data_IF_128793608077
#
_entry.id   IF_128793608077
#
_cell.length_a   1.000
_cell.length_b   1.000
_cell.length_c   1.000
_cell.angle_alpha   90.00
_cell.angle_beta   90.00
_cell.angle_gamma   90.00
#
_symmetry.space_group_name_H-M   'P 1'
#
loop_
_entity.id
_entity.type
_entity.pdbx_description
1 polymer ?
#
# COMPACT_ATOMS: atom_id res chain seq x y z
N UNK A 1 32.37 19.94 -8.23
CA UNK A 1 31.28 19.98 -9.40
C UNK A 1 29.86 19.77 -8.61
N UNK A 2 28.86 19.86 -9.86
CA UNK A 2 27.45 19.91 -9.82
C UNK A 2 27.04 18.68 -9.30
N UNK A 3 26.27 18.23 -8.99
CA UNK A 3 25.98 17.01 -8.48
C UNK A 3 24.72 16.70 -7.80
N UNK A 4 24.10 15.70 -8.67
CA UNK A 4 22.21 15.34 -8.04
C UNK A 4 22.50 14.18 -7.31
N UNK A 5 20.90 13.51 -6.41
CA UNK A 5 21.62 12.35 -5.23
C UNK A 5 20.03 11.67 -5.60
N UNK A 6 20.19 10.62 -5.98
CA UNK A 6 19.20 9.76 -5.86
C UNK A 6 19.49 8.81 -4.66
N UNK A 7 18.45 8.67 -3.27
CA UNK A 7 18.34 7.38 -2.58
C UNK A 7 17.46 6.41 -2.44
N UNK A 8 17.61 5.08 -2.26
CA UNK A 8 17.22 4.08 -1.76
C UNK A 8 17.16 3.18 -0.45
N UNK A 9 16.33 3.26 -0.13
CA UNK A 9 17.22 2.48 1.45
C UNK A 9 16.15 1.38 1.69
N UNK A 10 16.18 0.58 2.32
CA UNK A 10 15.81 -0.90 2.64
C UNK A 10 15.75 -1.15 4.57
N UNK A 11 14.54 -1.66 4.45
CA UNK A 11 14.76 -2.24 5.91
C UNK A 11 16.32 -2.90 6.16
N UNK A 12 16.28 -4.20 5.29
CA UNK A 12 17.91 -4.88 5.48
C UNK A 12 18.59 -4.59 4.05
N UNK A 13 19.77 -5.27 4.30
CA UNK A 13 20.52 -4.68 3.12
C UNK A 13 20.07 -5.32 2.11
N UNK A 14 20.54 -4.45 1.34
CA UNK A 14 19.96 -4.83 -0.61
C UNK A 14 20.36 -6.68 -1.11
N UNK A 15 21.57 -7.07 -0.94
CA UNK A 15 21.83 -8.19 -1.33
C UNK A 15 20.89 -9.65 -0.24
N UNK A 16 20.34 -9.24 0.76
CA UNK A 16 19.63 -9.73 2.13
C UNK A 16 18.17 -10.02 1.28
N UNK A 17 17.89 -8.50 1.09
CA UNK A 17 16.13 -8.90 0.06
C UNK A 17 16.07 -9.87 -0.56
N UNK A 18 17.69 -9.95 -1.71
CA UNK A 18 17.68 -10.58 -3.00
C UNK A 18 17.91 -11.98 -3.20
N UNK A 19 17.85 -12.15 -1.52
CA UNK A 19 18.02 -14.11 -0.98
C UNK A 19 16.62 -14.15 -0.58
N UNK A 20 15.65 -13.30 -0.22
CA UNK A 20 14.57 -13.51 0.63
C UNK A 20 14.02 -14.23 0.00
N UNK A 21 13.25 -15.26 0.80
CA UNK A 21 11.17 -15.62 0.22
C UNK A 21 10.62 -14.70 -0.26
N UNK A 22 10.48 -13.73 -0.13
CA UNK A 22 9.25 -12.70 -0.09
C UNK A 22 9.42 -11.96 -1.49
N UNK A 23 8.41 -11.56 -2.03
CA UNK A 23 8.49 -10.49 -2.91
C UNK A 23 9.09 -9.24 -2.96
N UNK A 24 10.21 -9.23 -3.54
CA UNK A 24 11.26 -7.96 -3.72
C UNK A 24 11.35 -6.90 -4.60
N UNK A 25 11.44 -6.31 -3.69
CA UNK A 25 12.04 -4.95 -4.74
C UNK A 25 13.36 -4.99 -5.74
N UNK A 26 13.60 -4.96 -7.09
CA UNK A 26 14.56 -5.45 -7.58
C UNK A 26 15.03 -4.01 -8.63
N UNK A 27 16.26 -3.43 -8.46
CA UNK A 27 16.42 -2.50 -8.79
C UNK A 27 17.32 -2.62 -10.28
N UNK A 28 17.08 -1.81 -11.04
CA UNK A 28 18.16 -0.87 -12.09
C UNK A 28 18.94 -0.42 -12.30
N UNK A 29 20.16 -0.50 -11.95
CA UNK A 29 20.87 0.59 -11.51
C UNK A 29 21.73 1.56 -12.62
N UNK A 30 21.49 2.60 -12.62
CA UNK A 30 22.47 3.21 -13.92
C UNK A 30 23.69 2.72 -14.20
N UNK A 31 24.52 2.53 -15.15
CA UNK A 31 25.94 2.78 -15.47
C UNK A 31 26.52 3.71 -15.41
N UNK A 32 27.95 3.50 -14.24
CA UNK A 32 29.13 4.35 -14.58
C UNK A 32 29.26 5.32 -15.06
N UNK A 33 29.01 5.05 -16.86
CA UNK A 33 29.73 5.74 -17.85
C UNK A 33 28.73 6.54 -18.77
N UNK A 34 27.35 5.75 -19.21
CA UNK A 34 26.64 6.11 -20.46
C UNK A 34 25.50 6.12 -20.09
N UNK A 35 24.93 6.23 -18.41
CA UNK A 35 23.90 6.17 -18.42
C UNK A 35 23.19 7.27 -17.39
N UNK A 36 22.16 7.92 -17.51
CA UNK A 36 21.41 8.99 -16.47
C UNK A 36 20.76 8.52 -15.62
N UNK A 37 21.16 9.29 -14.75
CA UNK A 37 20.14 8.66 -13.30
C UNK A 37 18.49 8.54 -13.53
N UNK A 38 17.64 8.65 -14.95
CA UNK A 38 16.45 8.66 -15.53
C UNK A 38 16.53 6.78 -15.58
N UNK A 39 17.58 5.96 -15.70
CA UNK A 39 17.35 4.49 -15.70
C UNK A 39 17.31 4.05 -14.41
N UNK A 40 17.39 4.41 -13.42
CA UNK A 40 17.35 3.61 -12.06
C UNK A 40 15.56 3.57 -12.20
N UNK A 41 15.29 2.47 -12.16
CA UNK A 41 13.96 1.70 -12.10
C UNK A 41 14.32 0.91 -10.27
N UNK A 42 12.97 0.81 -9.55
CA UNK A 42 12.51 0.03 -8.81
C UNK A 42 11.52 -1.21 -9.13
N UNK A 43 11.61 -2.23 -9.61
CA UNK A 43 10.73 -3.19 -10.08
C UNK A 43 10.09 -4.14 -9.05
N UNK A 44 8.81 -3.62 -8.41
CA UNK A 44 8.58 -5.02 -7.31
C UNK A 44 8.43 -6.30 -8.36
N UNK A 45 8.82 -7.79 -7.82
CA UNK A 45 9.04 -8.62 -8.44
C UNK A 45 7.44 -9.14 -7.82
N UNK A 46 6.80 -9.96 -9.58
CA UNK A 46 4.97 -10.40 -9.66
C UNK A 46 5.24 -11.42 -10.89
N UNK A 47 4.11 -12.18 -11.04
CA UNK A 47 3.88 -13.25 -12.36
C UNK A 47 3.04 -12.54 -13.01
N UNK A 48 3.33 -12.58 -14.51
CA UNK A 48 2.60 -12.22 -15.50
C UNK A 48 1.22 -13.23 -15.64
N UNK A 49 0.24 -12.66 -15.64
CA UNK A 49 -1.21 -13.97 -15.64
C UNK A 49 -1.98 -13.37 -16.52
N UNK A 50 -1.33 -13.15 -17.88
CA UNK A 50 -2.36 -12.14 -19.07
C UNK A 50 -2.37 -11.14 -18.88
N UNK A 51 -3.78 -10.89 -18.37
CA UNK A 51 -4.79 -9.32 -18.22
C UNK A 51 -3.86 -8.67 -17.12
N UNK A 52 -3.32 -9.40 -16.02
CA UNK A 52 -2.93 -9.09 -15.28
C UNK A 52 -1.75 -9.00 -14.47
N UNK A 53 -0.68 -8.79 -13.55
CA UNK A 53 0.10 -9.29 -13.24
C UNK A 53 -0.33 -9.38 -11.81
N UNK A 54 0.34 -10.47 -10.66
CA UNK A 54 0.28 -10.87 -9.33
C UNK A 54 1.59 -11.06 -8.78
N UNK A 55 1.19 -10.34 -7.75
CA UNK A 55 2.69 -10.67 -6.25
C UNK A 55 2.51 -11.51 -5.48
N UNK A 56 3.71 -12.56 -5.69
CA UNK A 56 3.53 -13.45 -5.04
C UNK A 56 4.37 -13.34 -3.81
N UNK A 57 3.69 -13.42 -2.88
CA UNK A 57 4.18 -12.65 -1.08
C UNK A 57 4.65 -13.97 -0.64
N UNK A 58 4.32 -15.22 -0.85
CA UNK A 58 4.66 -16.51 -0.60
C UNK A 58 4.66 -16.49 1.28
N UNK A 59 3.54 -16.16 1.57
CA UNK A 59 3.14 -15.66 3.09
C UNK A 59 3.92 -14.96 4.13
N UNK A 60 4.76 -14.34 2.67
CA UNK A 60 6.01 -13.33 3.73
C UNK A 60 5.25 -11.85 3.43
N UNK A 61 5.91 -10.64 4.19
CA UNK A 61 5.43 -9.03 3.94
C UNK A 61 6.31 -8.47 3.19
N UNK A 62 6.14 -7.59 2.79
CA UNK A 62 7.26 -6.80 1.55
C UNK A 62 8.27 -6.49 2.27
N UNK A 63 9.74 -6.29 1.86
CA UNK A 63 10.45 -5.47 2.01
C UNK A 63 10.30 -3.98 2.59
N UNK A 64 10.36 -3.01 3.28
CA UNK A 64 10.34 -1.91 3.54
C UNK A 64 11.34 -1.09 2.47
N UNK A 65 10.75 -0.50 1.57
CA UNK A 65 11.50 1.01 0.89
C UNK A 65 11.12 1.78 0.83
N UNK A 66 12.02 2.74 0.89
CA UNK A 66 12.41 4.40 0.85
C UNK A 66 12.68 4.82 -0.28
N UNK A 67 12.47 5.95 -0.75
CA UNK A 67 12.85 6.72 -2.09
C UNK A 67 12.90 8.02 -1.95
N UNK A 68 14.15 8.44 -2.53
CA UNK A 68 14.36 9.75 -2.01
C UNK A 68 15.19 10.37 -3.27
N UNK A 69 15.13 11.63 -3.66
CA UNK A 69 16.04 12.35 -4.78
C UNK A 69 16.10 14.20 -4.27
N UNK A 70 17.42 14.61 -4.59
CA UNK A 70 17.60 15.41 -4.48
C UNK A 70 17.54 16.29 -5.60
N UNK A 71 16.84 16.70 -6.95
CA UNK A 71 17.06 17.19 -7.85
C UNK A 71 17.65 18.60 -8.62
N UNK A 72 17.93 19.40 -7.11
CA UNK A 72 18.61 20.54 -6.96
C UNK A 72 20.17 20.14 -6.74
N UNK A 73 20.92 20.44 -7.70
CA UNK A 73 22.25 20.15 -8.33
C UNK A 73 23.02 21.06 -7.09
N UNK A 74 23.86 19.99 -6.47
CA UNK A 74 24.16 20.54 -5.21
C UNK A 74 25.81 20.77 -5.53
N UNK A 75 26.72 22.27 -5.59
CA UNK A 75 28.16 22.48 -5.31
C UNK A 75 29.13 21.43 -4.44
N UNK A 76 29.74 20.59 -5.01
CA UNK A 76 30.71 19.80 -4.33
C UNK A 76 31.87 20.98 -4.70
N UNK A 77 32.42 21.27 -3.31
CA UNK A 77 34.23 21.92 -3.41
C UNK A 77 34.87 21.39 -3.25
N UNK A 78 36.52 20.85 -3.79
CA UNK A 78 37.59 20.11 -2.72
C UNK A 78 37.83 21.22 -1.63
N UNK A 79 37.79 22.42 -1.42
CA UNK A 79 38.20 22.98 -0.25
C UNK A 79 37.87 22.88 1.31
N UNK A 80 36.22 22.69 1.23
CA UNK A 80 35.87 22.52 1.93
C UNK A 80 34.78 21.25 1.96
N UNK A 81 34.09 20.88 2.72
CA UNK A 81 32.85 19.66 2.78
C UNK A 81 31.64 20.35 2.35
N UNK A 82 30.39 19.52 1.66
CA UNK A 82 29.47 20.28 1.47
C UNK A 82 28.20 19.06 2.17
N UNK A 83 27.67 19.74 2.68
CA UNK A 83 26.82 18.79 2.71
C UNK A 83 24.59 19.16 2.56
N UNK A 84 24.25 18.05 2.70
CA UNK A 84 22.94 17.76 1.86
C UNK A 84 21.87 16.69 2.73
N UNK A 85 20.88 17.15 2.59
CA UNK A 85 19.52 16.15 3.24
C UNK A 85 18.95 15.72 1.72
N UNK A 86 18.59 14.30 2.22
CA UNK A 86 17.91 13.98 0.86
C UNK A 86 16.40 13.57 1.83
N UNK A 87 15.06 14.08 1.56
CA UNK A 87 13.92 13.25 2.77
C UNK A 87 13.42 12.06 1.94
N UNK A 88 13.17 11.23 2.43
CA UNK A 88 13.42 9.79 2.03
C UNK A 88 11.12 9.14 2.27
N UNK A 89 10.51 8.92 1.35
CA UNK A 89 9.31 8.92 1.46
C UNK A 89 9.44 7.30 1.41
N UNK A 90 8.53 6.83 2.28
CA UNK A 90 8.21 5.03 2.42
C UNK A 90 7.35 4.80 1.40
N UNK A 91 7.52 4.14 0.63
CA UNK A 91 6.53 3.85 -0.85
C UNK A 91 6.24 2.41 -0.10
N UNK A 92 6.23 1.49 0.41
CA UNK A 92 5.67 0.23 1.19
C UNK A 92 4.73 0.61 2.34
N UNK A 93 3.64 0.53 1.64
CA UNK A 93 1.99 0.40 2.92
C UNK A 93 1.95 -0.84 3.58
N UNK A 94 1.08 -0.97 4.47
CA UNK A 94 1.05 -2.29 5.47
C UNK A 94 -0.90 -1.86 5.64
N UNK A 95 -1.72 -2.44 4.61
CA UNK A 95 -3.07 -2.89 5.06
C UNK A 95 -3.34 -3.92 5.65
N UNK A 96 -3.98 -4.08 7.38
CA UNK A 96 -4.67 -4.48 7.77
C UNK A 96 -6.23 -4.43 7.30
N UNK A 97 -7.26 -5.54 7.47
CA UNK A 97 -8.28 -6.03 7.20
C UNK A 97 -9.22 -7.03 7.91
N UNK A 98 -10.26 -5.82 8.39
CA UNK A 98 -10.94 -7.10 9.51
C UNK A 98 -12.59 -7.06 8.68
N UNK A 99 -12.87 -8.40 8.47
CA UNK A 99 -14.13 -8.41 7.93
C UNK A 99 -15.35 -9.02 9.17
N UNK A 100 -16.35 -8.50 9.37
CA UNK A 100 -17.33 -8.62 9.93
C UNK A 100 -18.95 -8.78 9.27
N UNK A 101 -19.59 -10.29 9.52
CA UNK A 101 -21.31 -10.13 9.04
C UNK A 101 -22.11 -9.92 10.35
N UNK A 102 -22.99 -8.63 10.03
CA UNK A 102 -23.89 -8.08 11.16
C UNK A 102 -25.22 -9.20 11.26
N UNK A 103 -25.22 -9.78 10.15
CA UNK A 103 -26.25 -10.98 10.05
C UNK A 103 -26.11 -12.51 10.57
N UNK A 104 -25.02 -12.88 10.58
CA UNK A 104 -24.35 -13.58 11.05
C UNK A 104 -22.97 -14.08 10.98
N UNK A 105 -23.13 -13.31 12.39
CA UNK A 105 -21.80 -13.11 13.34
C UNK A 105 -20.57 -14.50 13.33
N UNK A 106 -21.53 -15.30 13.85
CA UNK A 106 -20.78 -16.93 13.89
C UNK A 106 -19.68 -17.33 12.82
N UNK A 107 -20.58 -17.14 11.80
CA UNK A 107 -20.75 -18.10 10.49
C UNK A 107 -19.47 -17.60 9.99
N UNK A 108 -18.67 -16.25 10.31
CA UNK A 108 -17.97 -15.41 9.44
C UNK A 108 -16.52 -16.62 9.54
N UNK A 109 -15.74 -16.57 8.52
CA UNK A 109 -15.18 -17.59 8.62
C UNK A 109 -13.82 -16.39 6.96
N UNK A 110 -12.46 -16.12 7.49
CA UNK A 110 -11.45 -15.53 6.04
C UNK A 110 -11.58 -16.62 4.76
N UNK A 111 -11.77 -17.84 5.14
CA UNK A 111 -12.07 -18.73 4.01
C UNK A 111 -12.87 -18.80 2.88
N UNK A 112 -14.42 -18.16 3.35
CA UNK A 112 -15.31 -18.24 2.27
C UNK A 112 -15.07 -17.02 1.78
N UNK A 113 -13.93 -16.12 1.98
CA UNK A 113 -14.23 -14.80 0.93
C UNK A 113 -12.36 -14.98 0.27
N UNK A 114 -12.88 -14.24 -0.93
CA UNK A 114 -11.57 -14.38 -1.92
C UNK A 114 -11.03 -12.54 -1.59
N UNK A 115 -9.99 -12.11 -1.03
CA UNK A 115 -9.94 -10.63 -1.13
C UNK A 115 -8.47 -10.46 -1.65
N UNK A 116 -8.25 -8.58 -2.25
CA UNK A 116 -7.75 -8.45 -3.26
C UNK A 116 -7.25 -7.17 -2.87
N UNK A 117 -5.93 -6.56 -3.21
CA UNK A 117 -6.27 -5.04 -3.87
C UNK A 117 -5.68 -4.97 -5.21
N UNK A 118 -6.18 -4.33 -6.32
CA UNK A 118 -5.91 -4.04 -7.37
C UNK A 118 -5.23 -3.00 -7.83
N UNK A 119 -4.26 -2.73 -8.48
CA UNK A 119 -3.46 -1.30 -8.15
C UNK A 119 -2.50 -0.98 -9.82
N UNK A 120 -1.71 -0.31 -10.12
CA UNK A 120 -0.94 -0.07 -11.07
C UNK A 120 0.53 0.30 -10.56
N UNK A 121 1.06 0.10 -9.73
CA UNK A 121 1.75 0.30 -8.69
C UNK A 121 3.39 -0.61 -8.81
N UNK A 122 3.60 -1.33 -9.89
CA UNK A 122 4.50 -2.46 -9.97
C UNK A 122 5.91 -1.72 -10.04
N UNK A 123 6.26 -0.42 -11.01
CA UNK A 123 7.09 0.11 -11.87
C UNK A 123 7.53 1.36 -10.57
N UNK A 124 8.47 1.48 -10.12
CA UNK A 124 8.87 2.95 -9.74
C UNK A 124 10.03 3.20 -10.43
N UNK A 125 9.87 4.49 -11.18
CA UNK A 125 10.61 5.08 -11.54
C UNK A 125 11.89 6.32 -10.77
N UNK A 126 12.69 6.98 -11.21
CA UNK A 126 13.99 7.27 -10.82
C UNK A 126 13.63 8.56 -9.89
N UNK A 127 12.39 9.18 -10.11
CA UNK A 127 11.77 9.95 -9.90
C UNK A 127 10.84 10.20 -8.88
N UNK A 128 10.59 8.94 -8.36
CA UNK A 128 9.66 7.96 -7.75
C UNK A 128 7.74 8.32 -8.25
N UNK A 129 7.70 8.47 -9.33
CA UNK A 129 6.84 8.42 -10.25
C UNK A 129 6.17 6.93 -10.34
N UNK A 130 5.37 6.61 -10.50
CA UNK A 130 4.92 5.05 -11.05
C UNK A 130 4.71 4.59 -12.57
N UNK A 131 4.94 4.23 -13.10
CA UNK A 131 4.45 3.42 -14.53
C UNK A 131 3.05 2.72 -14.22
N UNK A 132 2.45 3.00 -14.53
CA UNK A 132 1.01 2.48 -14.41
C UNK A 132 0.40 1.92 -15.37
N UNK A 133 0.44 1.42 -16.14
CA UNK A 133 0.97 0.78 -17.50
C UNK A 133 -0.04 -0.24 -17.32
N UNK A 134 0.42 -1.11 -15.76
CA UNK A 134 0.06 -2.86 -15.58
C UNK A 134 -0.72 -2.87 -14.50
N UNK A 135 -1.64 -3.28 -14.85
CA UNK A 135 -2.50 -4.09 -13.76
C UNK A 135 -1.49 -4.80 -12.55
N UNK A 136 -2.18 -4.41 -11.45
CA UNK A 136 -1.03 -5.65 -10.42
C UNK A 136 -2.17 -5.94 -9.47
N UNK A 137 -2.64 -6.89 -9.14
CA UNK A 137 -2.85 -7.59 -8.08
C UNK A 137 -2.60 -8.27 -6.78
N UNK A 138 -2.95 -7.72 -5.67
CA UNK A 138 -2.17 -8.31 -4.58
C UNK A 138 -2.81 -9.03 -3.74
N UNK A 139 -2.11 -10.15 -3.21
CA UNK A 139 -3.20 -11.03 -2.10
C UNK A 139 -2.16 -10.45 -1.01
N UNK A 140 -3.11 -11.30 0.40
CA UNK A 140 -2.90 -11.17 1.47
C UNK A 140 -1.65 -11.89 2.01
N UNK A 141 -0.41 -11.62 2.55
CA UNK A 141 0.39 -12.42 2.97
C UNK A 141 -0.25 -13.85 4.64
N UNK A 142 -1.32 -13.03 5.22
CA UNK A 142 -1.90 -13.58 5.96
C UNK A 142 -3.26 -13.85 6.34
N UNK A 143 -3.45 -14.57 6.64
CA UNK A 143 -5.72 -14.57 6.80
C UNK A 143 -5.16 -15.66 8.11
N UNK A 144 -6.46 -15.50 9.17
CA UNK A 144 -6.86 -16.21 10.13
C UNK A 144 -8.41 -15.19 10.65
N UNK A 145 -8.80 -16.41 11.91
CA UNK A 145 -10.13 -16.03 12.24
C UNK A 145 -9.92 -15.40 13.46
N UNK A 146 -10.42 -14.46 14.20
CA UNK A 146 -10.79 -14.22 15.88
C UNK A 146 -11.99 -14.21 16.12
N UNK A 147 -12.12 -14.44 17.43
CA UNK A 147 -13.54 -14.42 17.94
C UNK A 147 -13.59 -12.91 18.79
N UNK A 148 -14.94 -12.26 18.44
CA UNK A 148 -15.07 -10.91 19.42
C UNK A 148 -15.70 -11.36 20.74
N UNK A 149 -15.36 -11.58 21.70
CA UNK A 149 -15.62 -12.03 23.21
C UNK A 149 -16.88 -10.80 23.70
N UNK A 150 -16.62 -10.11 23.32
CA UNK A 150 -17.45 -8.81 23.81
C UNK A 150 -19.42 -8.79 22.71
N UNK A 151 -18.65 -9.17 21.77
CA UNK A 151 -20.19 -9.50 20.59
C UNK A 151 -20.62 -10.86 19.94
N UNK A 152 -19.47 -11.43 20.54
CA UNK A 152 -19.75 -12.72 20.31
C UNK A 152 -19.67 -13.49 18.89
N UNK A 153 -18.99 -13.21 18.24
CA UNK A 153 -18.96 -12.82 16.59
C UNK A 153 -17.33 -13.67 15.98
N UNK A 154 -17.22 -14.34 14.77
CA UNK A 154 -16.02 -14.53 14.19
C UNK A 154 -15.74 -13.05 13.41
N UNK A 155 -14.23 -12.98 12.97
CA UNK A 155 -14.02 -11.99 12.58
C UNK A 155 -12.67 -12.55 11.51
N UNK A 156 -13.13 -12.02 10.46
CA UNK A 156 -12.38 -12.52 9.13
C UNK A 156 -11.16 -11.32 9.04
N UNK A 157 -9.74 -12.36 9.45
CA UNK A 157 -8.29 -10.81 9.73
C UNK A 157 -7.83 -11.42 7.61
N UNK A 158 -7.20 -10.17 7.04
CA UNK A 158 -6.52 -10.33 6.34
C UNK A 158 -4.94 -9.16 5.85
N UNK A 159 -3.71 -9.75 6.13
CA UNK A 159 -2.69 -8.69 6.42
C UNK A 159 -2.05 -8.33 4.89
N UNK A 160 -2.13 -7.62 4.15
CA UNK A 160 -1.60 -7.25 2.54
C UNK A 160 -0.26 -6.30 3.33
N UNK A 161 0.66 -6.09 2.28
CA UNK A 161 1.77 -5.31 1.53
C UNK A 161 1.58 -4.75 0.35
N UNK A 162 1.77 -3.42 0.13
CA UNK A 162 1.61 -2.90 -1.15
C UNK A 162 2.95 -2.04 -1.41
N UNK A 163 2.83 -1.70 -3.03
CA UNK A 163 3.77 -0.73 -3.14
C UNK A 163 3.20 0.97 -2.80
N UNK A 164 3.35 1.75 -3.50
CA UNK A 164 2.88 2.83 -3.40
C UNK A 164 1.52 3.39 -3.71
N UNK A 165 1.14 3.90 -2.75
CA UNK A 165 -1.01 4.09 -2.98
C UNK A 165 -0.79 5.71 -3.51
N UNK A 166 -1.27 5.91 -4.73
CA UNK A 166 -1.07 6.99 -5.73
C UNK A 166 -2.72 7.27 -5.72
N UNK A 167 -2.95 8.86 -5.42
CA UNK A 167 -4.43 9.14 -5.39
C UNK A 167 -4.70 9.91 -6.59
N UNK A 168 -5.32 9.63 -7.48
CA UNK A 168 -5.54 10.82 -8.97
C UNK A 168 -6.85 11.78 -9.14
N UNK A 169 -7.13 11.99 -10.24
CA UNK A 169 -8.12 13.13 -10.25
C UNK A 169 -9.27 12.04 -10.52
N UNK A 170 -9.06 11.08 -11.22
CA UNK A 170 -10.01 10.10 -12.17
C UNK A 170 -10.09 9.30 -11.11
N UNK A 171 -11.17 8.74 -10.38
CA UNK A 171 -11.29 7.82 -9.29
C UNK A 171 -11.13 6.87 -9.98
N UNK A 172 -11.55 6.07 -10.87
CA UNK A 172 -11.32 4.76 -11.71
C UNK A 172 -9.77 4.42 -12.15
N UNK A 173 -8.96 5.12 -11.80
CA UNK A 173 -7.97 4.93 -11.97
C UNK A 173 -6.85 4.25 -10.62
N UNK A 174 -7.67 4.82 -9.42
CA UNK A 174 -7.49 4.77 -7.88
C UNK A 174 -7.36 3.17 -7.69
N UNK A 175 -6.48 2.42 -7.17
CA UNK A 175 -6.12 1.06 -6.57
C UNK A 175 -7.29 0.70 -5.93
N UNK A 176 -7.93 -0.12 -5.88
CA UNK A 176 -9.43 -0.83 -5.19
C UNK A 176 -9.08 -1.90 -3.90
N UNK A 177 -9.12 -1.78 -2.69
CA UNK A 177 -9.44 -3.31 -2.38
C UNK A 177 -11.11 -3.70 -2.80
N UNK A 178 -11.13 -5.12 -2.76
CA UNK A 178 -11.95 -6.33 -3.68
C UNK A 178 -12.27 -7.10 -2.43
N UNK A 179 -13.24 -7.58 -2.01
CA UNK A 179 -13.60 -8.98 -1.53
C UNK A 179 -15.33 -9.29 -1.66
N UNK A 180 -14.71 -10.64 -2.62
CA UNK A 180 -15.87 -11.52 -2.55
C UNK A 180 -16.06 -12.50 -1.93
N UNK A 181 -17.00 -13.14 -1.99
CA UNK A 181 -17.87 -13.99 -1.19
C UNK A 181 -17.76 -15.32 -2.57
N UNK A 182 -16.76 -16.63 -1.96
CA UNK A 182 -16.41 -17.72 -2.98
C UNK A 182 -17.81 -18.30 -3.96
N UNK A 183 -18.72 -18.70 -2.40
CA UNK A 183 -20.32 -19.63 -2.69
C UNK A 183 -20.86 -19.27 -3.60
N UNK A 184 -21.44 -17.39 -3.27
CA UNK A 184 -22.33 -16.88 -4.14
C UNK A 184 -21.52 -16.09 -5.55
N UNK A 185 -20.40 -15.89 -5.34
CA UNK A 185 -19.87 -15.36 -6.27
C UNK A 185 -19.55 -13.23 -6.38
N UNK A 186 -20.42 -13.26 -4.98
CA UNK A 186 -21.03 -11.54 -5.02
C UNK A 186 -19.44 -10.91 -4.58
N UNK A 187 -19.64 -9.66 -5.02
CA UNK A 187 -18.10 -8.86 -4.32
C UNK A 187 -19.49 -7.90 -2.73
N UNK A 188 -18.90 -8.36 -2.12
CA UNK A 188 -19.17 -7.88 -1.00
C UNK A 188 -18.48 -6.75 -0.31
N UNK A 189 -17.39 -6.03 -0.63
CA UNK A 189 -16.99 -5.18 -0.24
C UNK A 189 -16.05 -4.58 -2.23
N UNK A 190 -15.94 -3.19 -2.64
CA UNK A 190 -15.44 -2.61 -3.35
C UNK A 190 -15.85 -1.28 -3.24
N UNK A 191 -13.97 -0.97 -2.59
CA UNK A 191 -13.90 0.56 -2.00
C UNK A 191 -12.75 0.80 -3.18
N UNK A 192 -12.06 1.97 -3.28
CA UNK A 192 -11.48 3.31 -3.57
C UNK A 192 -10.11 3.23 -2.52
N UNK A 193 -9.31 2.78 -2.47
CA UNK A 193 -8.26 2.46 -1.45
C UNK A 193 -7.61 3.94 -1.37
N UNK A 194 -6.91 4.66 -2.42
CA UNK A 194 -6.75 6.02 -2.24
C UNK A 194 -7.67 7.06 -1.33
N UNK A 195 -8.67 6.55 -1.97
CA UNK A 195 -9.74 7.81 -1.34
C UNK A 195 -10.15 7.19 0.06
N UNK A 196 -10.57 6.05 0.22
CA UNK A 196 -10.96 5.93 1.75
C UNK A 196 -9.82 6.13 2.40
N UNK A 197 -8.40 5.74 2.06
CA UNK A 197 -7.54 5.82 3.28
C UNK A 197 -7.07 7.63 2.95
N UNK A 198 -7.16 8.33 2.37
CA UNK A 198 -7.27 9.96 2.22
C UNK A 198 -8.26 11.20 3.19
N UNK A 199 -9.72 10.14 3.00
CA UNK A 199 -10.35 10.74 4.28
C UNK A 199 -10.10 10.81 5.40
N UNK A 200 -8.93 10.45 6.16
CA UNK A 200 -8.34 10.23 7.38
C UNK A 200 -7.97 10.98 8.03
N UNK A 201 -7.86 11.89 7.00
CA UNK A 201 -6.98 13.47 7.28
C UNK A 201 -8.12 14.41 8.36
N UNK A 202 -7.48 14.84 9.69
CA UNK A 202 -8.32 15.23 10.54
C UNK A 202 -7.92 16.86 10.16
N UNK A 203 -8.93 18.30 10.77
CA UNK A 203 -8.22 19.79 10.74
C UNK A 203 -7.14 19.89 10.71
N UNK A 204 -5.90 18.88 11.64
CA UNK A 204 -4.92 19.24 11.34
C UNK A 204 -3.97 18.94 9.70
N UNK A 205 -4.14 17.81 9.57
CA UNK A 205 -3.58 16.93 8.18
C UNK A 205 -4.18 17.88 6.91
N UNK A 206 -5.47 18.66 6.88
CA UNK A 206 -5.34 19.19 5.92
C UNK A 206 -4.77 20.28 5.33
N UNK A 207 -4.13 20.27 6.17
CA UNK A 207 -2.79 21.28 5.63
C UNK A 207 -1.94 20.62 4.38
N UNK A 208 -1.93 19.02 4.04
CA UNK A 208 -1.67 18.57 3.46
C UNK A 208 -2.38 17.99 2.48
N UNK A 209 -1.57 18.06 1.25
CA UNK A 209 -2.44 17.40 0.19
C UNK A 209 -2.90 15.79 0.58
N UNK A 210 -3.86 15.61 -0.19
CA UNK A 210 -3.87 14.05 -0.41
C UNK A 210 -2.96 12.77 -0.25
N UNK A 211 -2.33 13.30 -1.40
CA UNK A 211 -1.10 12.54 -1.55
C UNK A 211 -0.07 12.33 -1.15
N UNK A 212 0.00 13.37 -0.08
CA UNK A 212 0.81 13.90 0.72
C UNK A 212 0.97 13.18 2.21
N UNK A 213 0.19 13.18 2.76
CA UNK A 213 -0.73 12.35 3.49
C UNK A 213 -0.72 10.64 3.74
N UNK A 214 -1.05 10.59 2.24
CA UNK A 214 -0.82 8.50 1.62
C UNK A 214 0.92 8.48 1.54
N UNK A 215 1.38 9.37 1.46
CA UNK A 215 2.91 9.26 1.59
C UNK A 215 3.65 9.00 2.86
N UNK A 216 3.17 10.02 3.85
CA UNK A 216 3.14 10.24 4.93
C UNK A 216 3.06 8.67 6.12
N UNK A 217 1.68 8.08 5.69
CA UNK A 217 1.24 7.22 6.62
C UNK A 217 1.47 5.44 5.82
N UNK A 218 1.35 4.98 6.44
CA UNK A 218 2.24 3.17 5.80
C UNK A 218 1.46 2.20 6.82
N UNK A 219 0.75 2.43 8.02
CA UNK A 219 -0.14 1.49 8.72
C UNK A 219 -1.30 1.71 8.68
N UNK A 220 -2.20 1.12 8.40
CA UNK A 220 -3.63 1.19 7.84
C UNK A 220 -4.45 -0.15 8.32
N UNK A 221 -5.61 0.10 9.30
CA UNK A 221 -6.56 -1.04 9.71
C UNK A 221 -7.95 -0.70 9.69
N UNK A 222 -8.67 -1.44 8.15
CA UNK A 222 -9.55 -1.29 7.90
C UNK A 222 -10.53 -2.11 8.53
N UNK A 223 -11.57 -2.16 9.15
CA UNK A 223 -12.74 -2.83 9.41
C UNK A 223 -13.72 -2.33 8.50
N UNK A 224 -14.62 -3.69 7.83
CA UNK A 224 -15.69 -3.88 7.31
C UNK A 224 -16.62 -4.20 8.16
N UNK A 225 -17.84 -4.06 8.08
CA UNK A 225 -19.06 -4.76 8.30
C UNK A 225 -19.73 -4.78 7.42
N UNK A 226 -20.49 -5.75 6.68
CA UNK A 226 -21.28 -6.28 5.77
C UNK A 226 -22.83 -6.96 6.42
N UNK A 227 -23.42 -6.48 5.92
CA UNK A 227 -24.86 -7.07 5.95
C UNK A 227 -25.94 -6.81 4.87
N UNK A 228 -26.73 -8.47 4.76
CA UNK A 228 -27.40 -8.72 3.68
C UNK A 228 -26.38 -8.86 2.39
N UNK A 229 -25.28 -9.66 2.34
CA UNK A 229 -24.14 -9.81 1.65
C UNK A 229 -23.77 -8.61 1.50
N UNK A 230 -24.02 -7.23 1.86
CA UNK A 230 -23.29 -5.86 1.35
C UNK A 230 -22.57 -4.98 1.74
N UNK A 231 -21.57 -4.09 1.80
CA UNK A 231 -20.72 -3.35 2.71
C UNK A 231 -22.20 -2.29 2.92
N UNK A 232 -21.78 -2.26 4.50
CA UNK A 232 -22.69 -1.53 5.51
C UNK A 232 -22.16 -0.29 5.78
N UNK A 233 -20.99 -0.90 6.51
CA UNK A 233 -19.99 0.55 7.31
C UNK A 233 -18.45 0.44 7.35
N UNK A 234 -17.40 0.87 7.35
CA UNK A 234 -16.08 1.11 7.46
C UNK A 234 -15.83 1.65 8.79
N UNK A 235 -15.25 1.10 9.82
CA UNK A 235 -14.42 1.57 10.90
C UNK A 235 -13.23 1.50 10.39
N UNK A 236 -11.83 2.80 10.30
CA UNK A 236 -10.58 2.96 9.65
C UNK A 236 -9.75 3.22 10.56
N UNK A 237 -9.09 2.73 11.03
CA UNK A 237 -7.78 3.32 12.17
C UNK A 237 -6.79 3.05 11.50
N UNK A 238 -5.84 4.07 11.89
CA UNK A 238 -4.10 4.31 11.00
C UNK A 238 -3.18 4.72 12.19
N UNK A 239 -2.19 3.95 11.90
CA UNK A 239 -0.87 4.49 12.72
C UNK A 239 -0.05 6.01 12.25
N UNK A 240 0.03 6.62 12.62
CA UNK A 240 1.16 7.76 11.75
C UNK A 240 2.49 8.16 13.27
N UNK A 241 3.28 7.11 12.88
CA UNK A 241 4.33 7.33 14.18
C UNK A 241 3.79 7.07 15.20
N UNK A 242 3.93 7.87 16.27
CA UNK A 242 3.16 7.96 17.89
C UNK A 242 2.21 8.23 17.76
N UNK A 243 1.49 8.34 16.58
CA UNK A 243 -0.12 8.60 16.81
C UNK A 243 -1.32 7.85 16.25
N UNK A 244 -2.02 7.50 17.21
CA UNK A 244 -3.26 6.58 16.35
C UNK A 244 -4.64 7.15 16.96
N UNK A 245 -5.44 7.34 15.73
CA UNK A 245 -6.92 7.87 15.73
C UNK A 245 -7.68 7.13 14.76
N UNK A 246 -9.02 7.32 14.92
CA UNK A 246 -10.10 6.33 14.44
C UNK A 246 -11.05 6.69 13.77
N UNK A 247 -11.79 6.59 12.90
CA UNK A 247 -12.51 7.14 11.76
C UNK A 247 -14.00 6.63 11.31
N UNK A 248 -14.75 6.23 11.55
CA UNK A 248 -16.13 5.73 11.14
C UNK A 248 -16.66 6.20 9.97
N UNK A 249 -16.97 5.43 8.35
CA UNK A 249 -17.09 5.98 7.87
C UNK A 249 -18.55 4.86 7.32
N UNK A 250 -19.83 5.88 6.93
CA UNK A 250 -21.10 5.04 6.52
C UNK A 250 -21.41 4.88 4.97
N UNK A 251 -21.36 3.58 4.57
CA UNK A 251 -22.06 4.02 3.27
C UNK A 251 -23.83 3.55 3.07
N UNK A 252 -24.83 3.81 3.72
CA UNK A 252 -25.77 4.06 3.77
C UNK A 252 -26.46 4.62 4.63
N UNK A 253 -27.41 5.32 3.67
CA UNK A 253 -28.88 6.14 4.77
C UNK A 253 -28.73 5.46 5.82
N UNK A 254 -29.49 5.89 6.86
CA UNK A 254 -30.54 5.76 8.08
C UNK A 254 -31.70 5.79 7.86
N UNK A 255 -32.34 5.03 6.91
CA UNK A 255 -33.79 5.35 6.84
C UNK A 255 -34.90 4.92 8.39
#
# INVERSE_FOLDING_TARGET
GKYQFLALAGQNAYADQLTSGRAKFVRTAPSATDDTMQELEVNLDHENKGEYDEVINNSLPLDTLWHGKLLEAIEVSSSKPSYATISLVRDTKKINVALRDLDSPQDMDVNDYTMTIEDHNARILWDNSLDESRKLIYTPHATWNTVDEDERGKIAHADFMTSRILKHEDYNQDGRLLIKNKETGNTVVNVDLPDLLSRLRTSEEYSYSAQEFLDRAYDYKLQFFIQGGKLKYCLITISVNVLSWSKRIQFEELH
#
